data_IF_653206433651
#
_entry.id   IF_653206433651
#
_cell.length_a   1.000
_cell.length_b   1.000
_cell.length_c   1.000
_cell.angle_alpha   90.00
_cell.angle_beta   90.00
_cell.angle_gamma   90.00
#
_symmetry.space_group_name_H-M   'P 1'
#
loop_
_entity.id
_entity.type
_entity.pdbx_description
1 polymer ?
#
# COMPACT_ATOMS: atom_id res chain seq x y z
N UNK A 1 0.64 -1.49 10.33
CA UNK A 1 1.96 -1.20 9.91
C UNK A 1 2.23 -0.15 10.54
N UNK A 2 4.10 -0.14 10.20
CA UNK A 2 4.79 1.55 10.89
C UNK A 2 3.96 2.36 11.15
N UNK A 3 2.86 1.93 11.96
CA UNK A 3 2.13 2.88 13.17
C UNK A 3 3.11 3.78 14.17
N UNK A 4 4.42 3.91 14.13
CA UNK A 4 5.20 3.97 14.57
C UNK A 4 5.84 5.51 14.10
N UNK A 5 5.61 6.01 12.83
CA UNK A 5 5.46 6.67 11.61
C UNK A 5 4.38 7.66 10.91
N UNK A 6 3.25 7.43 11.98
CA UNK A 6 1.68 8.58 11.75
C UNK A 6 2.05 9.60 11.40
N UNK A 7 2.89 10.57 11.74
CA UNK A 7 3.01 11.80 11.84
C UNK A 7 1.49 12.45 11.55
N UNK A 8 0.68 12.12 12.13
CA UNK A 8 -0.46 12.82 12.27
C UNK A 8 -1.91 12.02 11.74
N UNK A 9 -1.39 11.39 10.91
CA UNK A 9 -2.18 10.44 9.59
C UNK A 9 -2.56 9.06 10.07
N UNK A 10 -3.17 8.56 9.19
CA UNK A 10 -3.34 7.03 9.09
C UNK A 10 -4.13 6.42 8.24
N UNK A 11 -3.72 5.41 7.58
CA UNK A 11 -4.43 4.69 6.33
C UNK A 11 -5.36 3.59 7.05
N UNK A 12 -6.67 3.22 6.95
CA UNK A 12 -7.23 2.25 7.74
C UNK A 12 -8.00 1.59 6.10
N UNK A 13 -7.19 0.23 5.89
CA UNK A 13 -7.82 -0.72 4.62
C UNK A 13 -8.61 -1.63 5.18
N UNK A 14 -9.45 -2.20 4.45
CA UNK A 14 -9.95 -3.47 4.21
C UNK A 14 -11.21 -3.15 4.60
N UNK A 15 -12.22 -1.96 4.80
CA UNK A 15 -13.39 -1.55 4.59
C UNK A 15 -14.23 -2.47 3.53
N UNK A 16 -13.63 -3.20 2.59
CA UNK A 16 -14.23 -3.39 0.87
C UNK A 16 -14.89 -5.07 2.10
N UNK A 17 -14.35 -5.49 2.40
CA UNK A 17 -14.55 -6.76 3.08
C UNK A 17 -15.17 -6.83 4.54
N UNK A 18 -15.42 -5.52 5.00
CA UNK A 18 -16.23 -5.40 5.99
C UNK A 18 -16.87 -4.13 6.03
N UNK A 19 -17.72 -3.89 5.38
CA UNK A 19 -18.67 -2.45 4.99
C UNK A 19 -19.50 -2.59 6.00
N UNK A 20 -19.45 -3.34 6.86
CA UNK A 20 -20.52 -3.04 8.26
C UNK A 20 -20.00 -2.28 9.50
N UNK A 21 -18.47 -2.44 9.18
CA UNK A 21 -17.65 -1.59 10.22
C UNK A 21 -17.52 0.01 10.51
N UNK A 22 -17.97 0.89 8.94
CA UNK A 22 -17.50 1.68 8.76
C UNK A 22 -18.25 2.58 9.99
N UNK A 23 -19.50 2.25 10.17
CA UNK A 23 -20.09 3.28 11.01
C UNK A 23 -19.19 3.32 12.62
N UNK A 24 -18.66 2.08 12.88
CA UNK A 24 -17.80 1.95 14.25
C UNK A 24 -16.58 2.84 14.11
N UNK A 25 -16.02 2.47 12.82
CA UNK A 25 -14.57 3.47 12.18
C UNK A 25 -14.67 5.05 12.18
N UNK A 26 -16.09 5.55 12.16
CA UNK A 26 -16.45 6.26 11.88
C UNK A 26 -16.35 7.12 13.57
N UNK A 27 -17.21 6.43 14.12
CA UNK A 27 -17.03 6.48 15.99
C UNK A 27 -15.93 6.38 16.73
N UNK A 28 -14.97 5.76 16.62
CA UNK A 28 -13.80 5.76 16.45
C UNK A 28 -13.16 7.21 16.27
N UNK A 29 -12.96 7.23 15.10
CA UNK A 29 -12.36 8.44 14.71
C UNK A 29 -13.08 10.13 15.12
N UNK A 30 -13.93 9.48 15.64
CA UNK A 30 -14.64 11.21 16.31
C UNK A 30 -13.92 11.57 17.69
N UNK A 31 -13.31 10.20 18.41
CA UNK A 31 -12.30 10.71 19.40
C UNK A 31 -11.07 10.83 19.05
N UNK A 32 -10.08 10.72 17.61
CA UNK A 32 -8.96 10.58 17.69
C UNK A 32 -8.47 11.75 17.18
N UNK A 33 -7.06 12.35 17.14
CA UNK A 33 -6.49 13.45 17.06
C UNK A 33 -5.74 12.95 15.29
N UNK A 34 -6.09 12.29 14.69
CA UNK A 34 -5.64 11.47 13.58
C UNK A 34 -6.47 11.91 12.35
N UNK A 35 -5.74 12.84 10.90
CA UNK A 35 -6.39 12.48 9.92
C UNK A 35 -6.62 11.33 9.56
N UNK A 36 -7.86 10.69 9.31
CA UNK A 36 -8.31 9.18 8.64
C UNK A 36 -8.83 9.47 7.71
N UNK A 37 -7.47 8.30 6.56
CA UNK A 37 -8.44 8.14 5.27
C UNK A 37 -9.04 6.72 5.34
N UNK A 38 -10.06 6.04 5.09
CA UNK A 38 -10.61 4.96 4.77
C UNK A 38 -10.37 4.52 3.47
N UNK A 39 -9.71 3.72 3.27
CA UNK A 39 -9.59 2.73 1.89
C UNK A 39 -10.86 1.85 1.72
N UNK A 40 -11.69 1.73 0.96
CA UNK A 40 -12.79 0.79 0.31
C UNK A 40 -12.94 -0.39 -0.53
N UNK A 41 -11.55 -0.25 -1.25
CA UNK A 41 -11.61 -1.11 -2.03
C UNK A 41 -10.11 -0.84 -2.80
N UNK A 42 -8.68 -1.62 -1.82
CA UNK A 42 -7.74 -1.53 -2.76
C UNK A 42 -7.25 -2.89 -2.03
N UNK A 43 -6.48 -3.29 -3.16
CA UNK A 43 -5.20 -4.45 -3.22
C UNK A 43 -4.47 -4.19 -1.71
N UNK A 44 -4.97 -3.55 -0.81
CA UNK A 44 -3.99 -3.76 0.15
C UNK A 44 -3.99 -4.88 1.54
N UNK A 45 -5.47 -5.54 1.12
CA UNK A 45 -6.27 -6.65 1.69
C UNK A 45 -5.58 -7.44 1.41
N UNK A 46 -4.73 -8.25 2.45
CA UNK A 46 -3.53 -9.40 1.87
C UNK A 46 -2.35 -8.88 1.83
N UNK A 47 -2.74 -7.91 2.38
CA UNK A 47 0.00 -7.22 1.75
C UNK A 47 0.44 -8.00 3.04
N UNK A 48 -0.37 -7.64 4.00
CA UNK A 48 0.43 -7.40 5.80
C UNK A 48 -0.35 -9.13 6.48
N UNK A 49 -0.41 -9.02 7.63
CA UNK A 49 -1.19 -9.97 8.49
C UNK A 49 -2.52 -10.68 8.63
N UNK A 50 -2.76 -9.23 7.70
CA UNK A 50 -4.65 -9.71 7.38
C UNK A 50 -4.94 -10.58 6.40
N UNK A 51 -3.97 -11.32 5.64
CA UNK A 51 -4.04 -11.68 4.61
C UNK A 51 -4.49 -13.04 5.36
N UNK A 52 -3.74 -13.31 6.17
CA UNK A 52 -4.36 -14.43 6.76
C UNK A 52 -6.03 -14.91 7.15
N UNK A 53 -6.55 -13.89 7.52
CA UNK A 53 -7.66 -13.23 8.43
C UNK A 53 -8.83 -13.77 6.90
N UNK A 54 -8.30 -12.88 5.74
CA UNK A 54 -8.85 -12.71 5.05
C UNK A 54 -9.35 -13.82 3.97
N UNK A 55 -8.35 -14.42 4.12
CA UNK A 55 -8.12 -16.10 2.86
C UNK A 55 -9.19 -16.82 3.70
N UNK A 56 -9.56 -16.54 5.37
CA UNK A 56 -10.03 -17.26 5.74
C UNK A 56 -11.91 -16.55 5.88
N UNK A 57 -12.17 -15.85 5.16
CA UNK A 57 -13.05 -14.94 5.05
C UNK A 57 -13.97 -14.62 6.59
N UNK A 58 -12.56 -13.78 6.82
CA UNK A 58 -12.70 -13.19 8.44
C UNK A 58 -12.57 -11.70 8.14
N UNK A 59 -13.48 -10.89 8.61
CA UNK A 59 -13.30 -9.62 8.36
C UNK A 59 -11.71 -8.91 8.89
N UNK A 60 -11.37 -7.63 7.96
CA UNK A 60 -9.44 -7.76 9.12
C UNK A 60 -9.66 -6.47 8.53
N UNK A 61 -9.20 -5.23 9.14
CA UNK A 61 -8.63 -4.22 8.96
C UNK A 61 -7.29 -3.72 9.25
N UNK A 62 -6.55 -3.15 8.20
CA UNK A 62 -4.98 -2.90 8.77
C UNK A 62 -5.24 -1.42 8.70
N UNK A 63 -4.58 -0.73 10.13
CA UNK A 63 -3.95 0.51 10.15
C UNK A 63 -2.85 0.45 9.60
N UNK A 64 -2.24 1.19 9.03
CA UNK A 64 -1.26 1.57 7.86
C UNK A 64 -0.55 3.07 7.81
N UNK A 65 0.43 3.47 8.27
CA UNK A 65 0.82 5.35 8.36
C UNK A 65 1.75 5.67 6.94
N UNK A 66 1.39 4.65 5.85
CA UNK A 66 2.10 4.88 4.82
C UNK A 66 3.59 3.99 4.95
N UNK A 67 3.94 4.19 3.80
CA UNK A 67 5.46 3.71 3.96
C UNK A 67 6.84 5.08 4.32
N UNK A 68 8.00 4.43 4.07
CA UNK A 68 8.73 5.83 4.70
C UNK A 68 10.15 4.79 4.09
N UNK A 69 11.32 6.49 4.05
CA UNK A 69 12.69 6.37 3.24
C UNK A 69 12.98 4.55 3.88
N UNK A 70 12.79 4.81 5.33
CA UNK A 70 13.88 3.72 6.06
C UNK A 70 12.93 2.62 5.72
N UNK A 71 12.11 2.34 5.39
CA UNK A 71 11.38 1.15 5.37
C UNK A 71 12.17 0.31 5.15
N UNK A 72 12.56 -0.95 5.93
CA UNK A 72 13.29 -2.14 5.72
C UNK A 72 14.46 -2.10 5.68
N UNK A 73 15.07 -1.25 6.11
CA UNK A 73 16.83 -0.67 6.45
C UNK A 73 17.25 -0.67 7.89
N UNK A 74 18.61 -0.76 7.72
CA UNK A 74 19.28 -0.70 8.81
C UNK A 74 18.78 0.91 9.93
N UNK A 75 18.54 2.04 8.78
CA UNK A 75 18.40 3.61 9.28
C UNK A 75 17.26 3.40 9.76
N UNK A 76 16.02 2.80 9.57
CA UNK A 76 14.55 2.75 10.73
C UNK A 76 15.32 2.44 11.93
N UNK A 77 15.88 3.46 12.73
CA UNK A 77 15.85 3.50 13.85
C UNK A 77 15.05 3.82 15.55
N UNK A 78 15.22 3.51 16.18
CA UNK A 78 14.45 3.74 17.42
C UNK A 78 13.59 5.12 17.55
N UNK A 79 14.83 5.97 17.39
CA UNK A 79 15.06 7.41 17.73
C UNK A 79 13.83 8.35 16.33
N UNK A 80 13.85 7.45 15.35
CA UNK A 80 13.01 8.23 14.26
C UNK A 80 11.26 7.53 14.51
N UNK A 81 11.16 7.18 16.04
CA UNK A 81 9.68 6.31 16.50
C UNK A 81 8.77 7.86 16.53
N UNK A 82 7.70 7.79 15.97
CA UNK A 82 6.66 8.97 16.47
C UNK A 82 6.02 8.48 17.82
N UNK A 83 6.38 8.78 18.94
CA UNK A 83 5.60 8.00 20.07
C UNK A 83 4.12 8.21 20.41
N UNK A 84 3.72 9.72 19.97
CA UNK A 84 2.55 10.61 20.16
C UNK A 84 1.89 10.25 19.51
N UNK A 85 1.96 9.91 17.73
CA UNK A 85 1.26 9.14 16.56
C UNK A 85 1.18 8.11 17.07
N UNK A 86 2.06 6.85 17.05
CA UNK A 86 1.83 5.59 17.53
C UNK A 86 0.60 5.14 18.80
N UNK A 87 0.89 6.07 20.18
CA UNK A 87 0.28 6.22 20.94
C UNK A 87 -1.86 6.48 20.10
N UNK A 88 -2.05 7.77 19.16
CA UNK A 88 -3.03 7.79 19.18
C UNK A 88 -3.40 6.67 17.59
N UNK A 89 -2.61 6.01 17.34
CA UNK A 89 -3.27 4.84 16.48
C UNK A 89 -4.19 3.90 17.32
N UNK A 90 -3.09 3.86 18.65
CA UNK A 90 -3.37 2.26 19.30
C UNK A 90 -4.44 3.09 19.76
N UNK A 91 -4.88 3.87 20.51
CA UNK A 91 -6.29 5.04 20.74
C UNK A 91 -7.15 4.70 19.98
N UNK A 92 -7.25 5.27 18.70
CA UNK A 92 -8.10 4.85 17.62
C UNK A 92 -8.51 3.51 17.28
N UNK A 93 -7.18 2.55 17.65
CA UNK A 93 -7.35 1.10 17.28
C UNK A 93 -8.27 0.25 18.64
N UNK A 94 -8.18 0.92 19.76
CA UNK A 94 -8.97 0.78 21.55
C UNK A 94 -10.27 0.62 21.00
N UNK A 95 -10.44 2.45 20.67
CA UNK A 95 -11.86 2.62 20.41
C UNK A 95 -12.74 2.19 19.37
N UNK A 96 -12.53 1.35 18.20
CA UNK A 96 -12.67 0.35 17.37
C UNK A 96 -13.36 -0.90 17.73
N UNK A 97 -12.07 -1.17 18.50
CA UNK A 97 -12.21 -2.50 19.28
C UNK A 97 -13.31 -2.67 20.29
N UNK A 98 -13.16 -1.95 21.12
CA UNK A 98 -14.41 -1.27 21.86
C UNK A 98 -15.82 -1.23 21.32
N UNK A 99 -16.05 -0.58 20.04
CA UNK A 99 -17.31 -0.85 19.66
C UNK A 99 -17.81 -2.10 18.61
N UNK A 100 -16.72 -2.65 18.25
CA UNK A 100 -16.88 -3.88 17.67
C UNK A 100 -17.15 -5.28 18.57
N UNK A 101 -16.66 -5.17 19.86
CA UNK A 101 -16.45 -5.82 21.40
C UNK A 101 -18.18 -6.12 21.66
N UNK A 102 -18.64 -4.74 21.72
CA UNK A 102 -20.03 -4.72 22.38
C UNK A 102 -21.30 -5.13 20.81
N UNK A 103 -20.90 -4.95 19.91
CA UNK A 103 -21.68 -5.44 18.93
C UNK A 103 -22.13 -7.12 19.01
N UNK A 104 -23.79 -7.10 18.63
CA UNK A 104 -24.88 -7.71 19.25
C UNK A 104 -24.23 -8.94 17.89
N UNK A 105 -24.34 -8.63 16.70
CA UNK A 105 -23.51 -9.25 15.40
C UNK A 105 -22.40 -9.15 15.72
N UNK A 106 -22.25 -10.05 14.63
CA UNK A 106 -20.38 -10.04 14.17
C UNK A 106 -20.44 -9.53 13.01
N UNK A 107 -19.38 -8.84 12.25
CA UNK A 107 -19.19 -8.08 11.06
C UNK A 107 -19.61 -9.56 10.02
N UNK A 108 -19.83 -8.98 9.11
CA UNK A 108 -20.32 -9.69 8.35
C UNK A 108 -18.60 -9.62 7.04
N UNK A 109 -18.26 -10.77 6.74
CA UNK A 109 -17.62 -11.08 5.42
C UNK A 109 -17.77 -10.82 4.27
N UNK A 110 -17.07 -10.09 3.23
CA UNK A 110 -17.88 -9.00 1.95
C UNK A 110 -17.09 -10.16 1.25
N UNK A 111 -17.22 -10.87 0.30
CA UNK A 111 -16.32 -10.99 -0.83
C UNK A 111 -16.30 -9.73 -1.98
N UNK A 112 -15.58 -8.72 -1.73
CA UNK A 112 -14.95 -8.09 -2.32
C UNK A 112 -14.55 -8.63 -4.15
N UNK A 113 -15.28 -8.44 -5.08
CA UNK A 113 -14.90 -8.72 -6.35
C UNK A 113 -14.32 -7.92 -6.88
N UNK A 114 -12.60 -8.18 -6.35
CA UNK A 114 -11.67 -8.02 -7.16
C UNK A 114 -12.71 -7.84 -8.97
N UNK A 115 -12.87 -6.84 -9.19
CA UNK A 115 -12.92 -6.93 -10.94
C UNK A 115 -11.80 -7.58 -11.77
N UNK A 116 -12.31 -8.67 -12.24
CA UNK A 116 -11.15 -9.80 -12.88
C UNK A 116 -9.73 -9.19 -13.29
N UNK A 117 -9.07 -8.48 -12.76
CA UNK A 117 -7.73 -7.88 -13.42
C UNK A 117 -6.94 -8.91 -12.93
N UNK A 118 -6.84 -9.96 -13.93
CA UNK A 118 -5.85 -10.92 -14.47
C UNK A 118 -5.93 -12.16 -13.54
N UNK A 119 -7.07 -13.20 -14.18
CA UNK A 119 -7.00 -14.58 -14.04
C UNK A 119 -5.74 -15.57 -14.63
N UNK A 120 -4.72 -15.71 -13.18
CA UNK A 120 -3.61 -16.69 -14.44
C UNK A 120 -2.67 -16.44 -12.92
N UNK A 121 -2.60 -16.85 -11.89
CA UNK A 121 -1.68 -17.71 -10.71
C UNK A 121 -1.77 -18.32 -10.36
N UNK A 122 -0.99 -19.68 -10.09
CA UNK A 122 -1.30 -20.37 -9.21
C UNK A 122 -1.64 -20.16 -7.35
N UNK A 123 -2.12 -20.74 -6.34
CA UNK A 123 -2.00 -20.16 -5.19
C UNK A 123 -1.10 -21.06 -4.62
N UNK A 124 0.14 -20.43 -4.49
CA UNK A 124 1.57 -21.30 -3.66
C UNK A 124 2.90 -20.44 -4.23
N UNK A 125 2.90 -19.33 -3.46
CA UNK A 125 4.28 -19.05 -3.47
C UNK A 125 4.54 -17.71 -3.08
N UNK A 126 4.14 -17.09 -2.00
CA UNK A 126 4.18 -15.55 -1.63
C UNK A 126 5.83 -15.61 -1.15
N UNK A 127 6.96 -15.53 -2.44
CA UNK A 127 7.71 -15.15 -2.54
C UNK A 127 8.08 -13.53 -2.45
N UNK A 128 8.58 -12.73 -1.78
CA UNK A 128 8.42 -11.25 -2.06
C UNK A 128 8.02 -10.25 -3.18
N UNK A 129 8.18 -9.11 -2.48
CA UNK A 129 7.38 -7.58 -3.79
C UNK A 129 7.49 -8.12 -4.92
N UNK A 130 7.75 -8.96 -5.71
CA UNK A 130 8.19 -9.19 -7.14
C UNK A 130 9.36 -9.00 -6.93
N UNK A 131 10.30 -8.72 -8.83
CA UNK A 131 11.12 -7.93 -8.84
C UNK A 131 11.65 -6.50 -8.75
N UNK A 132 12.65 -6.18 -8.69
CA UNK A 132 13.28 -4.87 -8.37
C UNK A 132 13.32 -3.89 -9.51
N UNK A 133 12.52 -3.16 -9.10
CA UNK A 133 12.60 -1.90 -10.27
C UNK A 133 13.47 -0.64 -9.37
N UNK A 134 13.15 -0.41 -8.10
CA UNK A 134 14.26 0.87 -7.47
C UNK A 134 13.55 2.12 -7.75
N UNK A 135 12.43 2.06 -7.76
CA UNK A 135 11.90 3.69 -6.98
C UNK A 135 11.43 3.31 -5.98
N UNK A 136 11.81 4.75 -5.08
CA UNK A 136 11.03 4.78 -4.05
C UNK A 136 9.59 5.76 -4.07
N UNK A 137 8.61 5.28 -3.53
CA UNK A 137 7.54 5.95 -3.71
C UNK A 137 7.55 7.38 -3.35
N UNK A 138 6.56 8.12 -3.26
CA UNK A 138 6.22 9.71 -2.99
C UNK A 138 4.73 9.37 -1.91
N UNK A 139 4.72 8.76 -0.66
CA UNK A 139 3.54 8.34 0.22
C UNK A 139 2.86 9.61 0.25
N UNK A 140 2.64 10.79 0.47
CA UNK A 140 2.19 12.49 0.64
C UNK A 140 1.42 12.79 -0.74
N UNK A 141 2.17 12.21 -1.68
CA UNK A 141 1.43 12.67 -3.40
C UNK A 141 -0.03 12.05 -3.47
N UNK A 142 -0.76 12.63 -3.02
CA UNK A 142 -2.47 11.88 -3.97
C UNK A 142 -2.60 12.13 -5.41
N UNK A 143 -1.92 12.69 -5.92
CA UNK A 143 -2.11 12.61 -7.08
C UNK A 143 -2.61 11.34 -8.02
N UNK A 144 -2.94 11.37 -9.86
CA UNK A 144 -3.17 10.26 -9.72
C UNK A 144 -1.90 9.42 -10.05
N UNK A 145 -1.43 8.23 -9.90
CA UNK A 145 -0.10 7.70 -10.50
C UNK A 145 0.92 7.45 -9.18
N UNK A 146 1.87 7.28 -9.68
CA UNK A 146 2.79 6.89 -8.44
C UNK A 146 3.96 7.78 -8.36
N UNK A 147 4.35 8.41 -7.62
CA UNK A 147 5.36 10.15 -7.30
C UNK A 147 6.47 9.24 -6.77
N UNK A 148 7.75 9.09 -7.89
CA UNK A 148 8.87 8.60 -7.36
C UNK A 148 9.75 9.68 -6.14
N UNK A 149 9.70 9.68 -4.48
CA UNK A 149 10.45 10.10 -4.00
C UNK A 149 12.24 10.38 -4.13
N UNK A 150 12.20 9.22 -4.50
CA UNK A 150 13.95 8.73 -4.63
C UNK A 150 14.00 7.78 -6.00
N UNK A 151 14.84 7.59 -7.25
CA UNK A 151 15.18 6.55 -8.16
C UNK A 151 16.65 5.92 -7.32
N UNK A 152 16.76 5.02 -6.93
CA UNK A 152 18.14 4.13 -6.74
C UNK A 152 19.18 4.13 -7.81
N UNK A 153 20.40 4.96 -7.87
CA UNK A 153 21.07 4.64 -8.48
C UNK A 153 21.62 2.98 -8.70
N UNK A 154 21.22 3.18 -10.00
CA UNK A 154 22.12 2.15 -10.73
C UNK A 154 20.87 0.60 -10.56
N UNK A 155 19.86 0.97 -10.44
CA UNK A 155 18.13 0.54 -10.23
C UNK A 155 17.83 0.04 -11.98
N UNK A 156 17.08 -0.35 -12.44
CA UNK A 156 16.36 -0.89 -13.33
C UNK A 156 15.84 0.68 -13.58
N UNK A 157 14.86 1.26 -12.79
CA UNK A 157 14.23 2.97 -13.02
C UNK A 157 15.01 3.60 -13.55
N UNK A 158 16.88 3.84 -12.70
CA UNK A 158 17.73 4.13 -12.57
C UNK A 158 18.01 4.45 -14.85
N UNK A 159 18.68 3.39 -15.02
CA UNK A 159 19.30 2.78 -16.15
C UNK A 159 17.91 3.12 -16.88
N UNK A 160 16.70 3.20 -17.06
CA UNK A 160 15.46 3.68 -17.99
C UNK A 160 15.45 5.24 -17.86
N UNK A 161 16.42 5.73 -17.03
CA UNK A 161 16.46 7.22 -17.17
C UNK A 161 15.46 8.11 -16.35
N UNK A 162 14.79 7.49 -15.15
CA UNK A 162 13.94 7.79 -14.29
C UNK A 162 14.43 8.10 -13.12
N UNK A 163 13.45 9.77 -12.55
CA UNK A 163 14.42 9.88 -11.90
C UNK A 163 13.42 10.39 -10.18
N UNK A 164 13.83 11.14 -9.46
CA UNK A 164 12.71 11.72 -8.20
C UNK A 164 11.68 12.75 -9.06
N UNK A 165 10.97 12.95 -8.33
CA UNK A 165 9.35 13.68 -9.30
C UNK A 165 8.96 13.34 -10.41
N UNK A 166 9.25 11.61 -10.90
CA UNK A 166 8.48 11.23 -11.95
C UNK A 166 7.30 10.88 -11.48
N UNK A 167 6.31 10.61 -11.84
CA UNK A 167 5.30 10.39 -11.69
C UNK A 167 4.35 9.31 -12.69
N UNK A 168 4.87 7.41 -12.12
CA UNK A 168 3.66 6.27 -12.88
C UNK A 168 3.08 6.64 -12.83
N UNK A 169 2.42 6.52 -14.42
CA UNK A 169 0.88 6.01 -14.81
C UNK A 169 0.41 5.07 -15.55
N UNK A 170 1.69 4.40 -16.25
CA UNK A 170 1.60 2.95 -16.42
C UNK A 170 2.61 2.06 -16.25
N UNK A 171 2.71 0.86 -16.47
CA UNK A 171 3.12 -0.18 -16.08
C UNK A 171 2.99 -1.39 -16.81
N UNK A 172 3.88 -1.78 -17.75
CA UNK A 172 3.31 -3.39 -18.67
C UNK A 172 1.86 -2.86 -19.38
N UNK A 173 1.88 -1.91 -19.60
CA UNK A 173 0.35 -2.03 -19.84
C UNK A 173 -0.45 -1.52 -19.26
N UNK A 174 -0.76 -2.24 -18.03
CA UNK A 174 -1.56 -1.63 -17.04
C UNK A 174 -1.76 0.05 -16.31
N UNK A 175 -2.79 0.65 -16.47
CA UNK A 175 -2.91 1.82 -16.03
C UNK A 175 -2.62 1.68 -14.19
N UNK A 176 -1.73 2.94 -13.67
CA UNK A 176 -1.63 2.89 -12.59
C UNK A 176 -2.08 3.92 -11.81
N UNK A 177 -2.77 3.80 -11.16
CA UNK A 177 -3.60 5.00 -10.33
C UNK A 177 -3.14 4.98 -8.65
N UNK A 178 -2.64 3.81 -8.41
CA UNK A 178 -2.48 3.74 -6.70
C UNK A 178 -1.05 3.33 -7.16
N UNK A 179 -0.47 3.00 -5.98
CA UNK A 179 0.78 2.50 -5.46
C UNK A 179 0.64 1.00 -5.55
N UNK A 180 -0.87 0.49 -5.44
CA UNK A 180 -1.18 -0.34 -5.16
C UNK A 180 -1.49 -1.47 -6.95
N UNK A 181 -1.57 -0.36 -7.71
CA UNK A 181 -1.87 -0.95 -8.95
C UNK A 181 -0.48 -1.30 -9.18
N UNK A 182 0.67 -0.29 -8.79
CA UNK A 182 2.48 -0.55 -9.27
C UNK A 182 2.86 -1.68 -8.70
N UNK A 183 2.39 -2.33 -7.48
CA UNK A 183 2.83 -3.50 -6.48
C UNK A 183 2.27 -4.73 -7.26
N UNK A 184 1.04 -4.22 -7.68
CA UNK A 184 0.19 -5.94 -8.29
C UNK A 184 0.74 -5.97 -9.97
N UNK A 185 1.14 -5.45 -10.30
CA UNK A 185 1.69 -5.18 -11.98
C UNK A 185 2.90 -5.71 -11.80
N UNK A 186 3.88 -5.34 -10.38
CA UNK A 186 4.81 -5.81 -10.48
C UNK A 186 5.10 -7.46 -9.94
N UNK A 187 3.96 -7.86 -9.42
CA UNK A 187 4.37 -8.86 -8.60
C UNK A 187 4.37 -10.00 -9.74
N UNK A 188 3.16 -9.88 -10.49
CA UNK A 188 3.47 -11.06 -11.71
C UNK A 188 4.36 -10.70 -12.83
N UNK A 189 5.67 -10.11 -12.44
CA UNK A 189 6.82 -9.51 -13.32
C UNK A 189 7.96 -10.68 -12.48
N UNK A 190 8.90 -11.44 -13.38
CA UNK A 190 10.12 -12.02 -12.98
C UNK A 190 11.39 -11.18 -13.53
N UNK A 191 12.67 -11.51 -12.23
CA UNK A 191 13.95 -10.37 -12.70
C UNK A 191 14.04 -11.49 -14.12
N UNK A 192 14.65 -10.12 -15.09
CA UNK A 192 14.81 -10.19 -16.53
C UNK A 192 13.64 -10.03 -17.41
N UNK A 193 12.49 -9.40 -17.06
CA UNK A 193 11.43 -9.17 -17.37
C UNK A 193 11.40 -7.94 -18.14
N UNK A 194 11.35 -7.76 -19.20
CA UNK A 194 11.45 -5.96 -20.47
C UNK A 194 10.05 -5.47 -20.35
N UNK A 195 9.72 -4.37 -19.53
CA UNK A 195 8.92 -4.02 -19.42
C UNK A 195 8.51 -2.60 -19.72
N UNK A 196 6.83 -2.29 -20.45
CA UNK A 196 7.34 -0.55 -20.99
C UNK A 196 6.60 0.32 -19.55
N UNK A 197 7.19 1.11 -19.19
CA UNK A 197 6.86 1.97 -18.05
C UNK A 197 6.59 3.70 -18.51
N UNK A 198 5.40 3.98 -18.56
CA UNK A 198 5.30 5.04 -18.45
C UNK A 198 5.26 6.16 -17.47
N UNK A 199 5.56 7.39 -17.39
CA UNK A 199 5.93 8.67 -16.23
C UNK A 199 5.48 9.73 -16.98
N UNK A 200 4.58 10.65 -16.09
CA UNK A 200 4.78 12.15 -15.83
C UNK A 200 5.62 12.74 -15.93
N UNK A 201 6.27 13.69 -16.68
CA UNK A 201 7.46 14.58 -15.76
C UNK A 201 7.12 15.75 -16.39
N UNK A 202 6.89 16.80 -15.27
CA UNK A 202 6.47 18.22 -15.60
C UNK A 202 5.36 17.99 -16.22
N UNK A 203 4.40 17.16 -15.85
CA UNK A 203 3.39 16.87 -17.41
C UNK A 203 3.09 16.38 -18.37
N UNK A 204 4.52 16.35 -18.67
CA UNK A 204 4.85 15.02 -20.20
C UNK A 204 5.16 14.23 -20.15
N UNK A 205 4.38 12.99 -20.76
CA UNK A 205 4.73 11.57 -20.87
C UNK A 205 6.16 11.16 -20.75
N UNK A 206 6.82 10.42 -20.38
CA UNK A 206 8.05 9.57 -20.68
C UNK A 206 7.62 8.41 -21.03
N UNK A 207 7.92 7.21 -21.70
CA UNK A 207 7.75 5.67 -21.89
C UNK A 207 9.06 5.70 -21.67
N UNK A 208 9.54 4.42 -21.40
CA UNK A 208 10.72 3.53 -21.11
C UNK A 208 10.55 1.89 -21.08
N UNK A 209 11.20 1.15 -21.58
CA UNK A 209 11.57 -0.01 -21.58
C UNK A 209 12.31 -0.23 -20.23
N UNK A 210 12.27 -0.71 -19.41
CA UNK A 210 12.75 -1.20 -17.94
C UNK A 210 13.09 -2.73 -17.90
N UNK A 211 14.23 -3.21 -17.97
CA UNK A 211 14.68 -4.54 -17.62
C UNK A 211 14.58 -4.92 -16.62
N UNK A 212 13.75 -5.88 -15.50
CA UNK A 212 13.37 -5.53 -14.31
C UNK A 212 14.72 -7.16 -13.65
N UNK A 213 15.67 -6.85 -12.21
CA UNK A 213 16.31 -7.61 -11.90
C UNK A 213 16.08 -8.25 -10.44
N UNK A 214 16.70 -8.98 -10.30
CA UNK A 214 17.04 -9.71 -8.87
C UNK A 214 17.18 -8.65 -7.41
N UNK A 215 16.36 -8.28 -6.27
CA UNK A 215 16.96 -7.45 -5.53
C UNK A 215 18.28 -7.31 -4.55
N UNK A 216 18.85 -6.60 -4.83
CA UNK A 216 20.82 -6.64 -4.43
C UNK A 216 20.35 -7.06 -2.96
#
# INVERSE_FOLDING_TARGET
>A
DMVGRAGGRILVDGLGNAPSIEGDLKAAESTSSLAMKALRGGPGAGASDDATFLLRKIPAINFFSGFHSDYHRPSDTWDKIDGAGGAAVGDLALALVRQLANRPERPAFVETVQEDRHSGGSPGAVSGYGPYFGSVPDFADEGQGVKFAEVRTGSPAARAGFRSGDVMVSFAGAPIKTLYDFTFALRDKKPGDKVDVTVLRDGKPITATVELTNRP
#
